data_IF_511720030424
#
_entry.id   IF_511720030424
#
_cell.length_a   1.000
_cell.length_b   1.000
_cell.length_c   1.000
_cell.angle_alpha   90.00
_cell.angle_beta   90.00
_cell.angle_gamma   90.00
#
_symmetry.space_group_name_H-M   'P 1'
#
loop_
_entity.id
_entity.type
_entity.pdbx_description
1 polymer ?
#
# COMPACT_ATOMS: atom_id res chain seq x y z
N UNK A 1 19.24 -18.37 -2.65
CA UNK A 1 18.42 -17.24 -2.85
C UNK A 1 18.77 -16.40 -4.19
N UNK A 2 19.77 -16.21 -4.84
CA UNK A 2 19.46 -15.65 -6.06
C UNK A 2 18.78 -16.05 -7.21
N UNK A 3 18.15 -15.21 -7.59
CA UNK A 3 17.36 -15.10 -8.92
C UNK A 3 15.53 -15.48 -8.07
N UNK A 4 15.13 -14.68 -7.06
CA UNK A 4 13.88 -14.72 -6.30
C UNK A 4 13.52 -13.40 -6.62
N UNK A 5 12.17 -12.93 -7.83
CA UNK A 5 11.91 -11.46 -8.25
C UNK A 5 10.02 -11.56 -7.66
N UNK A 6 10.09 -11.14 -7.56
CA UNK A 6 8.50 -10.01 -7.75
C UNK A 6 8.07 -10.10 -9.20
N UNK A 7 7.54 -11.17 -9.75
CA UNK A 7 6.86 -10.70 -11.28
C UNK A 7 5.17 -10.17 -11.59
N UNK A 8 5.16 -9.44 -12.14
CA UNK A 8 3.71 -9.08 -12.69
C UNK A 8 3.25 -8.92 -13.98
N UNK A 9 2.06 -9.25 -14.47
CA UNK A 9 1.41 -9.03 -15.65
C UNK A 9 0.47 -7.49 -15.92
N UNK A 10 0.04 -7.12 -14.46
CA UNK A 10 -1.14 -6.47 -14.81
C UNK A 10 -0.20 -5.07 -14.76
N UNK A 11 0.86 -4.04 -15.16
CA UNK A 11 1.25 -3.11 -14.93
C UNK A 11 0.16 -2.02 -16.02
N UNK A 12 0.44 -2.91 -17.17
CA UNK A 12 -0.77 -2.29 -18.00
C UNK A 12 -1.68 -2.50 -18.03
N UNK A 13 -2.47 -3.86 -17.83
CA UNK A 13 -3.94 -3.64 -18.08
C UNK A 13 -4.96 -3.53 -17.15
N UNK A 14 -5.78 -2.72 -16.50
CA UNK A 14 -6.43 -2.04 -15.76
C UNK A 14 -6.53 -1.81 -13.89
N UNK A 15 -4.92 -2.26 -14.14
CA UNK A 15 -4.45 -2.17 -12.52
C UNK A 15 -4.55 -0.31 -12.24
N UNK A 16 -4.35 0.26 -13.20
CA UNK A 16 -4.38 1.88 -12.60
C UNK A 16 -5.27 2.65 -12.55
N UNK A 17 -6.72 2.00 -13.54
CA UNK A 17 -7.88 2.10 -13.45
C UNK A 17 -8.60 1.71 -12.37
N UNK A 18 -8.52 0.50 -11.59
CA UNK A 18 -8.67 0.01 -10.38
C UNK A 18 -8.14 0.80 -8.87
N UNK A 19 -7.03 1.59 -9.44
CA UNK A 19 -5.97 1.96 -8.12
C UNK A 19 -6.71 3.83 -8.11
N UNK A 20 -7.27 3.99 -9.34
CA UNK A 20 -8.27 5.27 -9.57
C UNK A 20 -9.53 5.12 -8.88
N UNK A 21 -10.05 3.90 -8.86
CA UNK A 21 -11.40 3.85 -8.03
C UNK A 21 -10.70 3.57 -6.41
N UNK A 22 -10.06 2.86 -5.91
CA UNK A 22 -9.78 2.95 -4.80
C UNK A 22 -8.66 4.46 -4.18
N UNK A 23 -8.05 5.14 -4.37
CA UNK A 23 -7.90 6.36 -4.82
C UNK A 23 -9.37 7.38 -4.28
N UNK A 24 -10.39 7.25 -5.21
CA UNK A 24 -11.75 8.09 -5.01
C UNK A 24 -12.29 7.49 -4.16
N UNK A 25 -12.55 6.09 -3.49
CA UNK A 25 -12.89 6.06 -2.56
C UNK A 25 -12.64 6.61 -1.23
N UNK A 26 -10.81 6.73 -1.25
CA UNK A 26 -9.95 6.79 0.26
C UNK A 26 -10.34 8.62 0.06
N UNK A 27 -10.20 8.96 -1.05
CA UNK A 27 -10.62 10.72 -1.12
C UNK A 27 -11.82 10.72 -0.49
N UNK A 28 -13.16 10.03 -0.92
CA UNK A 28 -14.27 10.12 -0.66
C UNK A 28 -14.66 9.72 0.91
N UNK A 29 -14.16 9.07 1.47
CA UNK A 29 -13.88 8.75 2.68
C UNK A 29 -12.97 10.01 3.75
N UNK A 30 -12.55 10.54 3.16
CA UNK A 30 -11.35 11.51 3.80
C UNK A 30 -12.40 12.90 3.58
N UNK A 31 -12.70 13.29 2.54
CA UNK A 31 -13.69 14.28 2.44
C UNK A 31 -15.14 14.33 3.66
N UNK A 32 -15.81 12.96 3.13
CA UNK A 32 -16.93 12.85 4.20
C UNK A 32 -16.45 13.26 5.83
N UNK A 33 -15.40 12.93 6.16
CA UNK A 33 -15.04 12.38 7.64
C UNK A 33 -14.71 14.58 7.52
N UNK A 34 -14.43 15.27 6.68
CA UNK A 34 -13.65 15.97 7.00
C UNK A 34 -14.83 17.16 7.17
N UNK A 35 -15.64 16.94 5.92
CA UNK A 35 -17.14 17.52 5.99
C UNK A 35 -18.47 17.26 6.82
N UNK A 36 -18.46 16.44 7.06
CA UNK A 36 -19.77 15.57 7.83
C UNK A 36 -19.52 15.34 9.37
N UNK A 37 -18.44 15.18 9.71
CA UNK A 37 -17.94 15.05 10.80
C UNK A 37 -16.92 15.82 11.44
N UNK A 38 -16.48 16.80 10.65
CA UNK A 38 -15.31 17.86 10.96
C UNK A 38 -13.63 17.06 11.74
N UNK A 39 -13.90 15.66 11.48
CA UNK A 39 -12.51 15.16 11.60
C UNK A 39 -11.59 15.13 10.59
N UNK A 40 -10.26 15.73 10.97
CA UNK A 40 -9.57 16.40 9.65
C UNK A 40 -8.31 15.19 9.95
N UNK A 41 -8.53 14.13 10.35
CA UNK A 41 -7.38 13.08 10.64
C UNK A 41 -7.40 12.64 9.40
N UNK A 42 -8.25 12.31 8.53
CA UNK A 42 -8.65 11.86 7.23
C UNK A 42 -7.96 12.14 6.41
N UNK A 43 -7.94 13.69 6.24
CA UNK A 43 -7.82 14.19 5.09
C UNK A 43 -5.80 14.36 5.22
N UNK A 44 -5.60 14.22 6.58
CA UNK A 44 -4.10 14.74 7.09
C UNK A 44 -3.60 12.56 6.63
N UNK A 45 -4.68 12.16 6.82
CA UNK A 45 -3.82 10.46 6.55
C UNK A 45 -3.99 10.77 4.97
N UNK A 46 -4.83 10.96 4.17
CA UNK A 46 -4.65 10.81 2.62
C UNK A 46 -4.10 11.75 2.18
N UNK A 47 -3.21 13.04 2.91
CA UNK A 47 -2.10 14.12 2.25
C UNK A 47 -1.03 13.36 2.60
N UNK A 48 -0.59 13.05 4.01
CA UNK A 48 0.57 12.71 4.40
C UNK A 48 0.95 11.39 3.85
N UNK A 49 -0.13 9.94 3.84
CA UNK A 49 0.38 8.64 3.20
C UNK A 49 0.57 9.19 1.51
N UNK A 50 -0.49 9.78 1.12
CA UNK A 50 0.38 10.77 -0.53
C UNK A 50 1.52 10.97 -0.74
N UNK A 51 2.05 12.19 -0.04
CA UNK A 51 3.25 12.33 0.04
C UNK A 51 4.31 11.78 0.11
N UNK A 52 4.35 11.04 1.38
CA UNK A 52 5.05 10.43 1.36
C UNK A 52 5.23 9.03 0.95
N UNK A 53 4.29 8.20 0.08
CA UNK A 53 5.05 7.07 -0.54
C UNK A 53 5.15 7.74 -1.96
N UNK A 54 4.46 9.17 -2.35
CA UNK A 54 5.36 9.69 -3.72
C UNK A 54 6.80 10.23 -3.18
N UNK A 55 7.40 10.49 -2.02
CA UNK A 55 8.36 10.49 -1.94
C UNK A 55 9.78 9.55 -1.96
N UNK A 56 8.59 8.69 -1.61
CA UNK A 56 9.71 7.23 -1.94
C UNK A 56 10.12 6.86 -3.22
N UNK A 57 8.94 6.85 -4.26
CA UNK A 57 8.51 6.37 -5.86
C UNK A 57 9.53 7.91 -6.43
N UNK A 58 9.39 9.10 -6.20
CA UNK A 58 10.91 9.95 -6.89
C UNK A 58 11.64 9.83 -6.39
N UNK A 59 12.33 9.33 -5.28
CA UNK A 59 13.51 8.99 -4.86
C UNK A 59 14.08 7.47 -5.70
N UNK A 60 13.49 6.72 -5.81
CA UNK A 60 13.55 5.17 -6.42
C UNK A 60 14.16 5.92 -8.35
N UNK A 61 13.08 6.52 -8.65
CA UNK A 61 13.10 7.22 -9.98
C UNK A 61 14.42 7.90 -10.00
N UNK A 62 14.97 8.77 -9.09
CA UNK A 62 15.93 9.38 -9.29
C UNK A 62 17.16 8.73 -9.21
N UNK A 63 17.35 7.50 -8.44
CA UNK A 63 18.15 6.41 -8.38
C UNK A 63 18.63 5.52 -9.68
N UNK A 64 17.35 5.61 -10.17
CA UNK A 64 17.46 5.02 -11.82
C UNK A 64 17.07 3.63 -11.42
N UNK A 65 15.74 3.53 -10.26
CA UNK A 65 15.72 1.78 -9.48
C UNK A 65 14.50 1.21 -10.22
N UNK A 66 13.75 2.91 -11.16
CA UNK A 66 12.51 2.55 -11.63
C UNK A 66 13.29 2.49 -13.49
N UNK A 67 12.65 1.52 -14.38
CA UNK A 67 13.05 1.01 -15.50
C UNK A 67 12.75 1.92 -16.38
N UNK A 68 13.56 2.48 -17.43
CA UNK A 68 12.82 3.34 -18.47
C UNK A 68 11.84 2.92 -19.08
N UNK A 69 10.95 1.88 -18.99
CA UNK A 69 9.96 1.03 -19.28
C UNK A 69 8.93 1.49 -18.59
N UNK A 70 9.05 2.05 -17.09
CA UNK A 70 7.91 2.25 -16.24
C UNK A 70 6.94 3.41 -16.87
N UNK A 71 6.09 2.75 -17.50
CA UNK A 71 5.13 4.20 -17.98
C UNK A 71 3.89 3.50 -17.54
N UNK A 72 3.06 4.49 -16.69
CA UNK A 72 2.00 4.41 -15.73
C UNK A 72 0.99 5.10 -17.08
N UNK A 73 -0.14 4.13 -17.77
CA UNK A 73 -1.54 4.84 -18.58
C UNK A 73 -2.45 4.67 -17.34
N UNK A 74 -3.42 5.87 -17.65
CA UNK A 74 -4.73 5.69 -17.13
C UNK A 74 -5.57 6.06 -18.44
N UNK A 75 -6.65 5.53 -18.40
CA UNK A 75 -7.31 5.13 -19.55
C UNK A 75 -6.94 5.42 -21.21
N UNK A 76 -5.77 4.96 -21.28
CA UNK A 76 -4.34 5.18 -22.33
C UNK A 76 -3.99 6.21 -22.39
N UNK A 77 -3.77 7.04 -21.38
CA UNK A 77 -2.89 8.59 -21.68
C UNK A 77 -1.50 7.89 -20.42
N UNK A 78 -0.51 7.90 -21.12
CA UNK A 78 0.80 7.70 -20.64
C UNK A 78 0.95 9.25 -19.46
N UNK A 79 0.38 9.05 -18.05
CA UNK A 79 1.16 10.09 -17.09
C UNK A 79 2.32 10.34 -16.92
N UNK A 80 2.85 11.88 -17.25
CA UNK A 80 3.90 12.30 -17.43
C UNK A 80 4.75 12.00 -16.10
N UNK A 81 6.10 11.81 -16.57
CA UNK A 81 7.40 11.00 -15.47
C UNK A 81 7.16 12.14 -14.15
N UNK A 82 7.35 13.73 -14.75
CA UNK A 82 7.19 14.71 -13.52
C UNK A 82 5.85 14.59 -12.82
N UNK A 83 5.07 13.91 -12.97
CA UNK A 83 4.28 13.82 -11.92
C UNK A 83 3.71 12.61 -11.41
N UNK A 84 4.64 11.27 -11.76
CA UNK A 84 4.12 9.71 -11.58
C UNK A 84 4.39 9.60 -10.25
N UNK A 85 5.16 10.33 -9.43
CA UNK A 85 5.54 10.12 -8.00
C UNK A 85 4.18 10.31 -7.62
N UNK A 86 3.50 11.37 -7.76
CA UNK A 86 2.18 12.28 -7.24
C UNK A 86 0.97 11.09 -7.55
N UNK A 87 1.31 10.39 -8.74
CA UNK A 87 -0.02 9.10 -8.83
C UNK A 87 0.28 8.42 -8.35
N UNK A 88 1.09 8.23 -7.94
CA UNK A 88 1.74 6.79 -7.08
C UNK A 88 0.95 6.91 -5.50
N UNK A 89 1.72 8.52 -5.29
CA UNK A 89 1.36 8.61 -4.04
C UNK A 89 -0.28 8.46 -3.64
N UNK A 90 -1.09 8.99 -4.56
CA UNK A 90 -2.26 8.77 -4.62
C UNK A 90 -3.34 7.42 -4.81
N UNK A 91 -2.27 6.76 -5.57
CA UNK A 91 -3.11 5.38 -6.18
C UNK A 91 -2.48 3.77 -4.68
N UNK A 92 -1.25 4.40 -4.36
CA UNK A 92 -0.57 3.32 -3.58
C UNK A 92 -0.34 3.80 -2.19
N UNK A 93 -0.32 5.36 -2.06
CA UNK A 93 -0.10 6.07 -0.21
C UNK A 93 -1.38 5.80 0.04
N UNK A 94 -2.74 6.97 -0.05
CA UNK A 94 -3.81 7.28 -0.13
C UNK A 94 -4.72 6.22 0.49
N UNK A 95 -4.77 4.93 -0.40
CA UNK A 95 -5.92 3.78 0.27
C UNK A 95 -5.33 3.55 1.17
N UNK A 96 -4.03 2.74 0.93
CA UNK A 96 -3.34 1.86 2.21
C UNK A 96 -3.47 2.89 3.75
N UNK A 97 -2.62 3.93 3.69
CA UNK A 97 -2.76 4.92 4.71
C UNK A 97 -4.27 5.12 5.48
N UNK A 98 -5.30 5.48 4.36
CA UNK A 98 -6.98 5.84 4.59
C UNK A 98 -7.53 4.55 5.84
N UNK A 99 -7.46 3.46 4.83
CA UNK A 99 -7.82 2.13 4.96
C UNK A 99 -7.05 2.00 6.46
N UNK A 100 -5.90 1.92 6.68
CA UNK A 100 -5.32 1.55 7.93
C UNK A 100 -6.10 2.53 8.94
N UNK A 101 -5.82 3.49 8.74
CA UNK A 101 -6.75 4.39 9.57
C UNK A 101 -7.91 4.26 10.50
N UNK A 102 -8.63 3.45 9.48
CA UNK A 102 -10.22 3.33 9.37
C UNK A 102 -10.15 2.36 10.72
N UNK A 103 -9.47 1.20 10.34
CA UNK A 103 -9.12 0.33 11.47
C UNK A 103 -8.95 0.69 12.97
N UNK A 104 -7.88 1.52 12.84
CA UNK A 104 -7.72 2.41 14.00
C UNK A 104 -8.58 3.18 14.85
N UNK A 105 -9.03 4.34 13.83
CA UNK A 105 -10.34 4.68 14.47
C UNK A 105 -11.66 4.01 14.78
N UNK A 106 -11.64 2.58 14.08
CA UNK A 106 -12.45 1.71 14.29
C UNK A 106 -12.46 1.38 16.29
N UNK A 107 -11.41 1.11 16.29
CA UNK A 107 -10.65 0.60 17.32
C UNK A 107 -11.22 2.15 18.80
N UNK A 108 -10.32 3.06 18.54
CA UNK A 108 -10.90 4.00 18.87
C UNK A 108 -12.25 4.56 19.44
N UNK A 109 -13.32 4.40 18.60
CA UNK A 109 -14.42 4.98 19.21
C UNK A 109 -15.42 3.60 19.32
N UNK A 110 -14.66 2.57 19.89
CA UNK A 110 -15.50 1.14 19.59
C UNK A 110 -16.38 1.55 21.34
N UNK A 111 -16.24 2.50 22.27
CA UNK A 111 -17.72 2.18 23.15
C UNK A 111 -18.46 3.14 22.63
N UNK A 112 -18.88 3.88 21.91
CA UNK A 112 -19.95 4.16 21.08
C UNK A 112 -20.58 4.07 19.65
N UNK A 113 -21.51 3.24 20.17
CA UNK A 113 -22.14 1.97 19.07
C UNK A 113 -22.21 2.52 17.78
N UNK A 114 -22.94 3.78 17.74
CA UNK A 114 -23.47 4.53 16.50
C UNK A 114 -21.69 4.66 15.48
N UNK A 115 -20.97 5.63 16.44
CA UNK A 115 -19.49 6.12 15.67
C UNK A 115 -18.82 4.64 14.88
N UNK A 116 -18.87 3.08 15.39
CA UNK A 116 -18.51 2.32 15.76
C UNK A 116 -18.97 1.57 14.53
N UNK A 117 -20.66 1.39 14.64
CA UNK A 117 -21.08 0.45 13.48
C UNK A 117 -20.96 1.27 12.10
N UNK A 118 -20.98 2.69 12.24
CA UNK A 118 -20.27 3.70 10.60
C UNK A 118 -19.31 3.08 10.42
N UNK A 119 -17.93 3.42 11.17
CA UNK A 119 -16.45 2.81 10.75
C UNK A 119 -16.52 1.50 10.19
N UNK A 120 -17.23 0.84 11.20
CA UNK A 120 -17.34 -0.85 10.49
C UNK A 120 -17.98 -1.07 9.55
N UNK A 121 -19.19 -0.45 8.99
CA UNK A 121 -19.60 -0.57 7.68
C UNK A 121 -19.03 -0.53 6.66
N UNK A 122 -18.03 1.47 6.40
CA UNK A 122 -17.48 1.98 5.78
C UNK A 122 -16.20 1.19 5.80
N UNK A 123 -15.14 0.23 6.54
CA UNK A 123 -14.40 -0.59 6.59
C UNK A 123 -14.76 -1.92 5.66
N UNK A 124 -15.89 -2.86 6.08
CA UNK A 124 -15.98 -3.52 5.59
C UNK A 124 -16.57 -3.41 3.94
N UNK A 125 -17.03 -2.38 3.54
CA UNK A 125 -17.32 -1.81 2.02
C UNK A 125 -16.37 -1.39 1.51
N UNK A 126 -15.21 -0.70 2.28
CA UNK A 126 -14.25 -0.72 1.59
C UNK A 126 -13.22 -1.86 0.78
N UNK A 127 -13.20 -3.12 2.04
CA UNK A 127 -12.85 -4.40 1.90
C UNK A 127 -13.63 -4.78 0.44
N UNK A 128 -14.79 -4.83 0.48
CA UNK A 128 -15.42 -5.90 -0.51
C UNK A 128 -15.18 -4.93 -2.13
N UNK A 129 -15.00 -3.26 -2.10
CA UNK A 129 -14.65 -3.04 -3.20
C UNK A 129 -13.15 -3.46 -3.80
N UNK A 130 -11.91 -3.17 -2.92
CA UNK A 130 -10.90 -3.84 -3.12
C UNK A 130 -10.85 -4.95 -3.54
N UNK A 131 -11.59 -6.04 -2.92
CA UNK A 131 -11.88 -7.48 -3.00
C UNK A 131 -11.83 -7.75 -4.76
N UNK A 132 -13.54 -6.94 -5.04
CA UNK A 132 -13.81 -6.88 -6.48
C UNK A 132 -12.56 -6.00 -7.43
N UNK A 133 -12.29 -5.08 -7.25
CA UNK A 133 -11.29 -4.39 -7.90
C UNK A 133 -9.71 -5.64 -8.18
N UNK A 134 -9.70 -6.33 -7.32
CA UNK A 134 -8.69 -6.85 -7.07
C UNK A 134 -8.62 -8.62 -7.77
N UNK A 135 -10.14 -9.02 -7.98
CA UNK A 135 -10.43 -9.93 -8.96
C UNK A 135 -10.42 -9.50 -10.16
N UNK A 136 -11.10 -8.46 -10.33
CA UNK A 136 -11.31 -8.17 -11.74
C UNK A 136 -9.46 -7.95 -12.55
N UNK A 137 -8.59 -6.97 -11.62
CA UNK A 137 -7.29 -7.21 -12.21
C UNK A 137 -6.85 -8.55 -12.64
N UNK A 138 -6.67 -9.35 -11.51
CA UNK A 138 -6.63 -10.16 -12.04
C UNK A 138 -6.54 -11.43 -12.65
N UNK A 139 -8.26 -11.14 -12.90
CA UNK A 139 -8.63 -11.93 -14.83
C UNK A 139 -8.59 -11.36 -15.77
N UNK A 140 -8.52 -9.21 -15.75
CA UNK A 140 -7.49 -9.04 -16.63
C UNK A 140 -6.39 -9.12 -17.33
N UNK A 141 -5.60 -9.09 -16.35
CA UNK A 141 -4.15 -9.44 -16.48
C UNK A 141 -3.58 -11.32 -16.91
N UNK A 142 -4.30 -12.22 -16.37
CA UNK A 142 -4.32 -13.67 -16.94
C UNK A 142 -4.12 -14.11 -18.09
N UNK A 143 -2.75 -14.54 -18.60
CA UNK A 143 -2.09 -14.67 -19.95
C UNK A 143 -1.37 -13.28 -20.84
N UNK A 144 -1.62 -12.20 -19.77
CA UNK A 144 -1.07 -11.23 -20.39
C UNK A 144 0.62 -11.38 -20.23
N UNK A 145 1.48 -10.91 -20.98
CA UNK A 145 3.07 -10.83 -20.79
C UNK A 145 3.80 -10.08 -19.36
N UNK A 146 4.52 -10.61 -19.01
CA UNK A 146 5.07 -9.83 -17.82
C UNK A 146 5.76 -8.16 -18.18
N UNK A 147 5.10 -7.54 -17.15
CA UNK A 147 5.27 -6.14 -17.11
C UNK A 147 6.62 -5.83 -16.69
N UNK A 148 6.73 -6.21 -15.44
CA UNK A 148 7.87 -6.20 -14.52
C UNK A 148 8.12 -7.19 -13.50
N UNK A 149 9.48 -7.19 -13.44
CA UNK A 149 10.32 -8.59 -12.51
C UNK A 149 10.93 -7.79 -11.89
N UNK A 150 10.88 -7.75 -10.48
CA UNK A 150 11.95 -7.34 -9.28
C UNK A 150 12.88 -8.24 -8.12
N UNK A 151 13.47 -8.10 -8.19
CA UNK A 151 14.24 -8.90 -7.12
C UNK A 151 13.73 -8.68 -5.75
N UNK A 152 13.21 -9.63 -4.72
CA UNK A 152 13.38 -9.50 -3.73
C UNK A 152 13.84 -9.43 -2.62
N UNK A 153 15.09 -9.76 -2.78
CA UNK A 153 16.31 -9.17 -1.92
C UNK A 153 17.59 -8.20 -2.36
N UNK A 154 16.88 -7.10 -2.91
CA UNK A 154 17.47 -6.07 -3.29
C UNK A 154 18.16 -5.30 -2.18
N UNK A 155 19.56 -4.99 -2.47
CA UNK A 155 20.53 -4.76 -1.34
C UNK A 155 19.76 -2.97 -0.85
N UNK A 156 19.65 -2.06 -1.94
CA UNK A 156 19.03 -1.07 -1.63
C UNK A 156 17.84 -0.56 -1.18
N UNK A 157 16.63 -1.79 -0.93
CA UNK A 157 15.68 -1.95 -0.79
C UNK A 157 15.05 -2.74 0.42
N UNK A 158 16.79 -3.30 1.08
CA UNK A 158 16.41 -3.89 2.50
C UNK A 158 17.17 -2.73 3.14
N UNK A 159 18.39 -1.83 2.47
CA UNK A 159 18.29 -0.98 3.56
C UNK A 159 17.69 0.10 3.42
N UNK A 160 17.02 0.57 2.62
CA UNK A 160 15.83 1.49 2.46
C UNK A 160 14.58 1.24 3.76
N UNK A 161 14.08 0.08 3.50
CA UNK A 161 12.89 -0.41 4.12
C UNK A 161 13.87 -0.72 5.63
N UNK A 162 14.50 -1.33 5.94
CA UNK A 162 15.67 -1.06 7.17
C UNK A 162 15.73 0.70 8.48
N UNK A 163 15.66 1.20 7.28
CA UNK A 163 15.87 2.30 7.88
C UNK A 163 14.61 3.42 8.51
N UNK A 164 13.76 3.21 7.01
CA UNK A 164 12.57 3.99 7.00
C UNK A 164 11.53 3.33 8.78
N UNK A 165 11.93 1.52 8.74
CA UNK A 165 10.93 1.13 9.74
C UNK A 165 11.72 1.30 11.08
N UNK A 166 12.90 1.21 11.33
CA UNK A 166 13.82 1.47 12.04
C UNK A 166 13.41 3.63 13.11
N UNK A 167 13.43 3.97 12.02
CA UNK A 167 13.04 5.63 12.32
C UNK A 167 11.67 5.31 12.62
N UNK A 168 10.74 4.79 12.14
CA UNK A 168 9.29 5.36 12.29
C UNK A 168 9.22 5.01 13.79
N UNK A 169 9.83 3.42 14.12
CA UNK A 169 9.47 2.84 15.50
C UNK A 169 10.19 3.26 16.33
N UNK A 170 11.34 4.01 16.19
CA UNK A 170 11.85 5.04 17.56
C UNK A 170 11.23 6.19 17.78
N UNK A 171 10.57 6.79 16.66
CA UNK A 171 10.21 8.11 16.64
C UNK A 171 8.60 7.36 17.44
N UNK A 172 7.83 6.47 17.01
CA UNK A 172 6.48 6.27 17.99
C UNK A 172 6.58 5.84 19.13
N UNK A 173 8.23 5.14 19.44
CA UNK A 173 8.37 4.92 21.21
C UNK A 173 8.76 6.18 21.89
N UNK A 174 9.52 6.98 21.39
CA UNK A 174 9.94 7.72 22.15
C UNK A 174 9.47 9.23 21.79
N UNK A 175 8.58 9.36 21.16
CA UNK A 175 7.88 10.98 20.61
C UNK A 175 6.37 10.68 21.04
N UNK A 176 6.11 9.43 20.52
CA UNK A 176 4.72 9.29 20.75
C UNK A 176 4.06 8.86 22.09
N UNK A 177 4.64 7.99 22.81
CA UNK A 177 4.55 7.80 24.50
C UNK A 177 4.36 6.46 24.50
N UNK A 178 3.71 5.61 25.58
CA UNK A 178 3.69 4.16 25.64
C UNK A 178 2.64 3.66 25.27
N UNK A 179 1.50 4.31 25.31
CA UNK A 179 0.22 4.21 24.74
C UNK A 179 0.18 3.77 23.04
N UNK A 180 0.74 4.50 22.41
CA UNK A 180 0.96 4.78 21.21
C UNK A 180 1.30 3.77 20.34
N UNK A 181 2.48 2.83 20.74
CA UNK A 181 2.59 1.20 19.98
C UNK A 181 1.07 -0.02 19.64
N UNK A 182 0.15 0.97 20.74
CA UNK A 182 -1.10 -0.15 20.65
C UNK A 182 -1.78 0.55 19.15
N UNK A 183 -1.98 1.63 19.23
CA UNK A 183 -2.25 2.68 18.18
C UNK A 183 -1.66 1.79 16.82
N UNK A 184 -0.65 2.31 16.84
CA UNK A 184 0.34 1.97 15.61
C UNK A 184 0.17 0.13 15.18
N UNK A 185 -0.04 -0.77 16.12
CA UNK A 185 -0.33 -2.06 15.64
C UNK A 185 -1.96 -2.37 15.41
N UNK A 186 -2.85 -1.85 15.28
CA UNK A 186 -4.53 -1.43 14.95
C UNK A 186 -4.08 -0.88 13.38
N UNK A 187 -3.42 0.52 13.28
CA UNK A 187 -3.14 1.02 11.87
C UNK A 187 -2.64 -0.14 10.80
N UNK A 188 -1.38 -0.31 11.13
CA UNK A 188 -0.54 -1.94 10.66
C UNK A 188 -1.63 -2.68 10.27
N UNK A 189 -2.58 -3.32 11.51
CA UNK A 189 -3.34 -4.42 10.97
C UNK A 189 -4.51 -4.15 9.88
N UNK A 190 -4.74 -3.12 9.84
CA UNK A 190 -6.16 -2.41 8.98
C UNK A 190 -5.44 -2.46 7.53
N UNK A 191 -3.89 -2.13 7.59
CA UNK A 191 -2.97 -2.13 5.94
C UNK A 191 -2.83 -3.35 6.25
N UNK A 192 -2.45 -4.15 6.46
CA UNK A 192 -2.29 -5.45 6.40
C UNK A 192 -3.54 -6.29 5.54
N UNK A 193 -4.71 -6.13 6.58
CA UNK A 193 -5.84 -6.73 5.73
C UNK A 193 -5.86 -5.70 4.41
N UNK A 194 -5.76 -5.00 4.34
CA UNK A 194 -6.19 -4.15 2.95
C UNK A 194 -5.33 -4.65 2.07
N UNK A 195 -4.14 -5.35 2.14
CA UNK A 195 -2.56 -5.64 1.59
C UNK A 195 -2.90 -6.81 0.82
N UNK A 196 -3.65 -8.21 1.95
CA UNK A 196 -4.02 -9.05 1.56
C UNK A 196 -4.97 -9.30 0.94
N UNK A 197 -5.89 -8.18 0.83
CA UNK A 197 -7.10 -8.49 0.43
C UNK A 197 -7.17 -7.90 -1.03
N UNK A 198 -6.15 -7.16 -1.44
CA UNK A 198 -6.06 -6.15 -2.29
C UNK A 198 -5.05 -7.33 -3.50
N UNK A 199 -3.58 -7.56 -3.09
CA UNK A 199 -2.44 -8.55 -3.37
C UNK A 199 -3.01 -9.58 -3.80
N UNK A 200 -3.60 -10.39 -2.70
CA UNK A 200 -3.90 -11.98 -2.87
C UNK A 200 -4.58 -12.17 -3.41
N UNK A 201 -5.80 -12.18 -4.06
CA UNK A 201 -6.31 -12.23 -5.13
C UNK A 201 -5.35 -12.01 -6.33
N UNK A 202 -4.82 -10.78 -6.92
CA UNK A 202 -3.88 -10.93 -8.22
C UNK A 202 -3.08 -12.32 -7.96
N UNK A 203 -2.89 -12.76 -6.34
CA UNK A 203 -1.66 -13.62 -6.42
C UNK A 203 -2.18 -14.84 -6.59
N UNK A 204 -3.00 -15.42 -6.33
CA UNK A 204 -3.92 -16.64 -6.74
C UNK A 204 -4.27 -16.66 -8.35
N UNK A 205 -4.50 -15.51 -8.88
CA UNK A 205 -5.18 -15.68 -10.46
C UNK A 205 -3.77 -15.38 -11.20
N UNK A 206 -2.40 -15.49 -10.46
CA UNK A 206 -1.50 -15.43 -11.33
C UNK A 206 -0.60 -13.78 -11.89
N UNK A 207 -1.58 -13.59 -11.48
CA UNK A 207 -1.46 -11.68 -12.14
C UNK A 207 0.50 -10.98 -11.19
N UNK A 208 0.45 -11.73 -9.94
CA UNK A 208 1.49 -11.37 -9.15
C UNK A 208 1.94 -12.91 -8.63
N UNK A 209 3.25 -13.17 -8.83
CA UNK A 209 3.94 -14.38 -8.17
C UNK A 209 5.04 -14.14 -7.67
N UNK A 210 5.50 -14.82 -7.62
CA UNK A 210 7.34 -15.26 -6.92
C UNK A 210 7.71 -16.14 -8.14
N UNK A 211 8.91 -15.40 -8.92
CA UNK A 211 9.89 -16.10 -9.61
C UNK A 211 10.77 -16.81 -9.55
N UNK A 212 11.92 -17.07 -10.07
CA UNK A 212 12.85 -17.88 -9.78
C UNK A 212 13.51 -17.16 -11.81
N UNK A 213 14.49 -16.39 -11.81
CA UNK A 213 14.92 -15.88 -12.76
C UNK A 213 16.18 -16.77 -12.96
N UNK A 214 16.04 -17.03 -14.19
CA UNK A 214 17.59 -17.69 -14.99
C UNK A 214 18.21 -17.32 -15.44
N UNK A 215 19.42 -17.95 -15.39
CA UNK A 215 20.91 -17.21 -16.03
C UNK A 215 20.37 -16.84 -17.40
N UNK A 216 19.49 -17.33 -18.59
CA UNK A 216 19.12 -17.07 -19.97
C UNK A 216 17.84 -15.97 -19.61
N UNK A 217 17.90 -15.16 -18.11
CA UNK A 217 16.54 -13.93 -18.20
C UNK A 217 14.95 -14.69 -18.39
N UNK A 218 14.66 -15.65 -18.65
CA UNK A 218 13.75 -16.14 -18.33
C UNK A 218 13.28 -16.22 -16.78
N UNK A 219 11.99 -16.32 -16.75
CA UNK A 219 11.17 -16.43 -15.36
C UNK A 219 9.76 -17.64 -15.05
N UNK A 220 10.60 -18.58 -14.38
CA UNK A 220 9.80 -19.37 -13.79
C UNK A 220 8.94 -19.16 -12.51
N UNK A 221 7.93 -19.79 -12.11
CA UNK A 221 7.48 -20.03 -10.83
C UNK A 221 8.21 -20.73 -9.65
N UNK A 222 8.46 -20.28 -8.70
CA UNK A 222 9.44 -20.23 -7.47
C UNK A 222 7.95 -21.83 -6.94
N UNK A 223 8.76 -22.78 -6.15
CA UNK A 223 8.04 -23.18 -5.69
C UNK A 223 6.99 -22.81 -4.27
N UNK A 224 5.60 -24.06 -4.24
CA UNK A 224 4.81 -23.00 -3.52
C UNK A 224 5.23 -22.88 -2.14
N UNK A 225 6.38 -23.34 -1.40
CA UNK A 225 6.49 -22.71 0.11
C UNK A 225 7.15 -21.70 -0.47
N UNK A 226 8.16 -20.95 -1.35
CA UNK A 226 8.19 -19.81 -1.55
C UNK A 226 7.38 -18.86 -2.24
N UNK A 227 6.42 -19.50 -2.71
CA UNK A 227 5.33 -18.53 -3.09
C UNK A 227 4.82 -17.82 -1.40
N UNK A 228 4.00 -18.95 -0.99
CA UNK A 228 3.71 -18.68 0.40
C UNK A 228 4.57 -17.47 1.26
N UNK A 229 6.25 -17.92 1.43
CA UNK A 229 6.51 -17.07 2.65
C UNK A 229 7.37 -15.87 2.23
N UNK A 230 7.80 -15.76 0.86
CA UNK A 230 8.84 -14.87 0.08
C UNK A 230 6.77 -13.38 -0.06
N UNK A 231 5.98 -14.12 -0.66
CA UNK A 231 4.68 -13.57 -0.87
C UNK A 231 4.26 -12.57 0.83
N UNK A 232 3.95 -13.51 2.00
CA UNK A 232 3.85 -13.04 3.37
C UNK A 232 5.17 -12.54 3.83
N UNK A 233 6.48 -12.38 3.61
CA UNK A 233 7.24 -11.44 3.68
C UNK A 233 7.12 -10.13 3.01
N UNK A 234 6.74 -10.63 1.48
CA UNK A 234 6.51 -8.93 0.63
C UNK A 234 4.94 -8.53 1.42
N UNK A 235 4.56 -8.83 2.02
CA UNK A 235 3.12 -8.05 2.79
C UNK A 235 3.23 -7.50 4.06
N UNK A 236 3.90 -8.05 4.90
CA UNK A 236 4.44 -7.85 6.43
C UNK A 236 5.85 -6.63 5.91
N UNK A 237 6.46 -7.10 5.33
CA UNK A 237 8.03 -6.67 5.57
C UNK A 237 8.41 -5.49 4.57
N UNK A 238 7.38 -5.62 3.57
CA UNK A 238 8.05 -4.74 2.29
C UNK A 238 6.93 -3.03 2.20
N UNK A 239 5.61 -3.75 2.48
CA UNK A 239 4.62 -3.34 2.54
C UNK A 239 3.81 -2.96 3.49
N UNK A 240 3.64 -3.40 4.57
CA UNK A 240 2.55 -3.09 5.35
C UNK A 240 3.84 -2.30 6.77
N UNK A 241 4.77 -2.85 7.28
CA UNK A 241 5.15 -2.16 8.26
C UNK A 241 6.77 -1.15 7.96
N UNK A 242 6.81 -0.81 6.82
CA UNK A 242 7.32 0.38 6.23
C UNK A 242 6.06 1.50 6.29
N UNK A 243 4.66 1.47 5.97
CA UNK A 243 3.64 2.63 6.45
C UNK A 243 3.49 2.73 7.35
N UNK A 244 4.52 2.24 8.81
CA UNK A 244 4.40 2.83 10.03
C UNK A 244 4.31 4.52 10.05
N UNK A 245 5.40 5.03 8.96
CA UNK A 245 5.50 6.51 9.33
C UNK A 245 4.29 7.50 8.41
N UNK A 246 3.63 6.30 7.83
CA UNK A 246 2.15 7.45 7.57
C UNK A 246 1.38 8.05 8.63
N UNK A 247 1.22 7.22 9.75
CA UNK A 247 0.71 8.07 11.47
C UNK A 247 1.61 8.71 11.98
N UNK A 248 2.60 7.47 12.10
CA UNK A 248 3.92 8.22 13.09
C UNK A 248 4.08 9.54 13.19
N UNK A 249 4.39 9.96 11.38
CA UNK A 249 4.95 11.26 11.30
C UNK A 249 3.81 12.56 11.79
N UNK A 250 2.58 12.36 11.01
CA UNK A 250 1.71 13.25 11.55
C UNK A 250 1.38 13.30 13.07
N UNK A 251 1.15 12.74 13.59
CA UNK A 251 0.73 12.23 14.83
C UNK A 251 1.90 12.87 15.93
N UNK A 252 3.35 12.58 15.80
CA UNK A 252 4.65 13.57 16.08
C UNK A 252 4.39 14.90 16.10
N UNK A 253 3.70 15.18 14.35
CA UNK A 253 4.09 16.86 14.00
C UNK A 253 2.69 17.30 14.66
N UNK A 254 1.79 16.62 15.87
CA UNK A 254 0.51 17.27 16.00
C UNK A 254 -0.58 17.07 14.67
N UNK A 255 -0.68 16.68 13.95
CA UNK A 255 -1.52 16.98 12.69
C UNK A 255 -2.85 15.78 12.74
N UNK A 256 -2.05 14.83 13.54
CA UNK A 256 -3.50 14.17 14.02
C UNK A 256 -3.47 13.43 15.30
N UNK A 257 -4.34 13.59 15.88
CA UNK A 257 -4.72 13.49 17.26
C UNK A 257 -5.64 11.88 17.88
N UNK A 258 -5.28 11.35 18.61
CA UNK A 258 -6.07 9.87 18.92
C UNK A 258 -6.48 9.87 20.07
N UNK A 259 -7.04 11.03 20.38
CA UNK A 259 -7.58 11.65 21.62
C UNK A 259 -9.43 11.14 21.68
#
# INVERSE_FOLDING_TARGET
MDGLAMVRSFDEAGYFETRLVLMLLALIISLFFYFKKEDKNYIVMFISSTIFFGFVELIMLLLGMRAEAWRIAVFGLEIPTYILWLFQGLGEGAPYGVAGFLLLDMYLKRDIESEFKLRRNLFVFDILIVFVCSIIVGLLARNQPITSVRAMFGIVTIVYLSIVIIISFVLAKFACGEGFMKYLGYYLLGSFIFIVINLEPMHILGARYIGIVQPNGNVTYADPIYQILIMLYSYIVEITIPRAHYLVVPVVLGLIKLD
#
